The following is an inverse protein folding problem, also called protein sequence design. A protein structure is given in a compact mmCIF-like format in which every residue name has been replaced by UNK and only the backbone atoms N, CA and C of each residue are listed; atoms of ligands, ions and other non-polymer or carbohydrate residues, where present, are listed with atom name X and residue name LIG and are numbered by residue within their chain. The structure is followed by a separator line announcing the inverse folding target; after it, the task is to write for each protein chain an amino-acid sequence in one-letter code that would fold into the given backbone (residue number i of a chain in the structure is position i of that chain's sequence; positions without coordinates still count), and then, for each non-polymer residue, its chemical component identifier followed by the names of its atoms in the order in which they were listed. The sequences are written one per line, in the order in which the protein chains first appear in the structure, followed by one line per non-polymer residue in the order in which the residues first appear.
data_IF_811243535836
#
_entry.id   IF_811243535836
#
_cell.length_a   1.000
_cell.length_b   1.000
_cell.length_c   1.000
_cell.angle_alpha   90.00
_cell.angle_beta   90.00
_cell.angle_gamma   90.00
#
_symmetry.space_group_name_H-M   'P 1'
#
loop_
_entity.id
_entity.type
_entity.pdbx_description
1 polymer ?
#
# COMPACT_ATOMS: atom_id res chain seq x y z
N UNK A 1 -5.62 6.01 -48.67
CA UNK A 1 -5.15 5.07 -47.67
C UNK A 1 -3.75 5.09 -47.41
N UNK A 2 -2.70 4.25 -48.21
CA UNK A 2 -1.64 4.37 -47.74
C UNK A 2 -0.74 5.21 -47.36
N UNK A 3 -0.66 6.58 -47.68
CA UNK A 3 -0.66 7.76 -47.41
C UNK A 3 -1.20 8.50 -45.69
N UNK A 4 -2.29 7.80 -45.24
CA UNK A 4 -3.06 8.39 -44.05
C UNK A 4 -2.23 6.91 -42.47
N UNK A 5 -1.93 6.20 -42.98
CA UNK A 5 -1.87 4.65 -42.48
C UNK A 5 0.01 5.34 -41.61
N UNK A 6 0.68 6.19 -43.13
CA UNK A 6 2.50 6.43 -43.14
C UNK A 6 2.23 7.53 -41.81
N UNK A 7 1.51 8.58 -42.29
CA UNK A 7 1.40 9.50 -41.23
C UNK A 7 1.35 9.16 -39.83
N UNK A 8 -0.16 8.87 -39.46
CA UNK A 8 -0.48 8.16 -38.62
C UNK A 8 0.50 6.80 -37.81
N UNK A 9 1.26 6.63 -38.00
CA UNK A 9 2.26 5.63 -37.74
C UNK A 9 3.66 6.61 -37.76
N UNK A 10 3.52 7.45 -38.26
CA UNK A 10 4.56 8.41 -37.31
C UNK A 10 4.25 8.98 -36.75
N UNK A 11 3.51 9.77 -36.27
CA UNK A 11 2.80 10.45 -35.26
C UNK A 11 2.79 9.45 -33.74
N UNK A 12 2.44 8.18 -33.75
CA UNK A 12 2.41 7.49 -33.07
C UNK A 12 3.91 7.21 -32.35
N UNK A 13 4.84 6.98 -33.76
CA UNK A 13 6.07 6.63 -33.60
C UNK A 13 6.87 8.06 -32.46
N UNK A 14 6.44 9.31 -32.78
CA UNK A 14 6.92 10.20 -32.14
C UNK A 14 6.41 10.61 -31.05
N UNK A 15 4.95 10.40 -30.61
CA UNK A 15 5.07 9.99 -29.21
C UNK A 15 5.51 9.35 -28.43
N UNK A 16 5.54 7.74 -29.17
CA UNK A 16 6.67 7.46 -27.93
C UNK A 16 7.84 7.74 -27.73
N UNK A 17 8.76 8.14 -28.46
CA UNK A 17 9.58 8.58 -28.66
C UNK A 17 9.61 9.65 -27.40
N UNK A 18 8.63 10.72 -27.45
CA UNK A 18 8.59 12.20 -26.50
C UNK A 18 8.35 11.21 -25.34
N UNK A 19 7.20 9.87 -25.54
CA UNK A 19 7.02 9.39 -24.16
C UNK A 19 8.00 8.73 -23.15
N UNK A 20 8.83 8.30 -24.03
CA UNK A 20 10.05 7.21 -23.72
C UNK A 20 10.51 8.25 -23.14
N UNK A 21 11.58 9.27 -23.77
CA UNK A 21 12.46 10.68 -23.04
C UNK A 21 11.83 11.47 -22.26
N UNK A 22 10.87 11.30 -21.83
CA UNK A 22 9.97 11.76 -20.75
C UNK A 22 10.33 11.10 -19.51
N UNK A 23 10.28 10.00 -19.59
CA UNK A 23 9.96 8.67 -18.97
C UNK A 23 11.86 8.70 -18.33
N UNK A 24 12.50 8.89 -19.07
CA UNK A 24 14.06 8.66 -18.93
C UNK A 24 14.42 9.77 -18.07
N UNK A 25 14.15 11.21 -18.55
CA UNK A 25 14.94 12.84 -17.73
C UNK A 25 13.72 12.80 -16.56
N UNK A 26 12.81 12.10 -16.66
CA UNK A 26 11.43 12.25 -14.66
C UNK A 26 12.34 10.96 -13.89
N UNK A 27 13.03 9.95 -14.60
CA UNK A 27 13.63 9.39 -13.50
C UNK A 27 14.31 9.11 -12.67
N UNK A 28 14.11 9.47 -11.23
CA UNK A 28 15.63 9.38 -10.51
C UNK A 28 16.02 8.25 -9.98
N UNK A 29 17.34 8.03 -10.50
CA UNK A 29 18.00 6.49 -9.59
C UNK A 29 17.82 6.56 -8.28
N UNK A 30 17.56 4.98 -8.07
CA UNK A 30 17.59 5.14 -6.41
C UNK A 30 19.03 5.45 -6.04
N UNK A 31 18.94 5.84 -4.90
CA UNK A 31 20.16 6.25 -4.34
C UNK A 31 20.89 5.19 -3.35
N UNK A 32 21.92 5.98 -2.83
CA UNK A 32 22.94 4.59 -1.96
C UNK A 32 22.45 5.37 -0.76
N UNK A 33 22.24 4.08 -0.02
CA UNK A 33 22.28 5.06 1.47
C UNK A 33 23.23 3.89 2.75
N UNK A 34 23.57 4.86 3.60
CA UNK A 34 24.56 4.52 4.89
C UNK A 34 23.59 3.58 5.60
N UNK A 35 23.86 2.06 5.57
CA UNK A 35 22.75 1.03 6.93
C UNK A 35 23.99 1.43 8.26
N UNK A 36 22.83 1.21 9.38
CA UNK A 36 23.51 1.02 10.45
C UNK A 36 22.46 2.17 11.39
N UNK A 37 23.36 2.02 12.42
CA UNK A 37 22.57 2.49 13.82
C UNK A 37 21.69 3.86 13.56
N UNK A 38 21.88 4.86 13.06
CA UNK A 38 21.41 6.14 12.41
C UNK A 38 19.91 5.72 11.94
N UNK A 39 19.86 4.70 10.74
CA UNK A 39 19.13 4.03 9.82
C UNK A 39 17.52 3.69 11.14
N UNK A 40 18.19 2.94 11.79
CA UNK A 40 17.61 2.07 12.81
C UNK A 40 16.87 2.98 13.73
N UNK A 41 18.22 4.01 14.54
CA UNK A 41 17.43 5.00 15.58
C UNK A 41 16.14 6.16 14.73
N UNK A 42 16.57 6.17 13.45
CA UNK A 42 15.47 6.52 12.48
C UNK A 42 13.71 6.44 12.74
N UNK A 43 13.90 4.87 11.86
CA UNK A 43 13.39 4.17 11.81
C UNK A 43 12.14 4.04 13.31
N UNK A 44 13.30 3.86 14.50
CA UNK A 44 12.46 3.51 15.72
C UNK A 44 11.60 5.38 16.34
N UNK A 45 12.09 6.30 15.71
CA UNK A 45 11.67 7.89 16.14
C UNK A 45 10.61 7.76 14.99
N UNK A 46 10.56 7.15 13.85
CA UNK A 46 8.85 7.15 13.00
C UNK A 46 7.91 5.96 13.54
N UNK A 47 8.15 5.30 14.25
CA UNK A 47 7.28 4.38 14.61
C UNK A 47 6.81 4.66 15.92
N UNK A 48 7.52 5.26 16.80
CA UNK A 48 7.24 5.88 18.14
C UNK A 48 5.93 7.23 17.88
N UNK A 49 6.25 7.82 16.30
CA UNK A 49 5.82 8.84 16.47
C UNK A 49 4.14 8.26 15.85
N UNK A 50 4.24 7.57 15.02
CA UNK A 50 2.60 6.76 14.66
C UNK A 50 2.16 6.07 15.68
N UNK A 51 2.93 5.89 16.97
CA UNK A 51 2.36 4.61 17.96
C UNK A 51 2.29 3.16 17.50
N UNK A 52 3.75 2.65 16.92
CA UNK A 52 3.72 1.39 16.11
C UNK A 52 3.11 0.22 17.19
N UNK A 53 3.28 0.51 18.79
CA UNK A 53 3.37 -0.30 19.54
C UNK A 53 1.89 -0.62 19.74
N UNK A 54 1.07 0.73 19.24
CA UNK A 54 -0.35 0.34 19.98
C UNK A 54 -0.97 -0.13 18.68
N UNK A 55 -0.37 -0.04 17.53
CA UNK A 55 -0.62 -0.43 16.42
C UNK A 55 -0.33 -2.39 16.39
N UNK A 56 0.57 -2.47 16.85
CA UNK A 56 0.74 -3.70 17.06
C UNK A 56 -0.60 -4.71 17.76
N UNK A 57 -0.89 -4.07 18.61
CA UNK A 57 -1.84 -4.22 19.72
C UNK A 57 -3.28 -4.88 19.16
N UNK A 58 -3.37 -3.98 17.39
CA UNK A 58 -4.56 -3.70 17.35
C UNK A 58 -4.79 -5.52 16.59
N UNK A 59 -6.27 -5.52 16.46
CA UNK A 59 -6.82 -7.33 15.81
C UNK A 59 -7.60 -6.43 14.96
N UNK A 60 -8.51 -6.27 14.43
CA UNK A 60 -9.26 -5.56 13.37
C UNK A 60 -9.24 -4.32 13.14
N UNK A 61 -9.32 -4.46 11.72
CA UNK A 61 -9.01 -2.85 10.64
C UNK A 61 -10.37 -3.58 9.91
N UNK A 62 -10.95 -1.73 9.62
CA UNK A 62 -11.88 -1.66 8.40
C UNK A 62 -11.29 -0.48 7.77
N UNK A 63 -11.50 -0.43 6.36
CA UNK A 63 -11.00 0.87 6.23
C UNK A 63 -11.86 0.80 4.44
N UNK A 64 -12.31 1.65 3.86
CA UNK A 64 -12.66 1.89 2.52
C UNK A 64 -11.58 2.72 1.33
N UNK A 65 -11.02 1.79 0.25
CA UNK A 65 -9.79 2.44 -0.71
C UNK A 65 -10.40 2.93 -2.07
N UNK A 66 -10.51 4.16 -2.20
CA UNK A 66 -11.00 4.82 -3.36
C UNK A 66 -12.31 4.90 -3.37
N UNK A 67 -13.02 4.56 -2.24
CA UNK A 67 -14.86 4.63 -2.04
C UNK A 67 -15.61 3.76 -2.61
N UNK A 68 -14.52 2.37 -3.58
CA UNK A 68 -15.16 1.45 -3.88
C UNK A 68 -14.78 -0.03 -3.48
N UNK A 69 -13.30 0.15 -2.73
CA UNK A 69 -13.27 -1.41 -2.29
C UNK A 69 -13.25 -1.21 -0.91
N UNK A 70 -13.89 -2.13 -0.13
CA UNK A 70 -14.07 -2.50 1.58
C UNK A 70 -13.72 -3.00 2.31
N UNK A 71 -12.96 -2.87 2.82
CA UNK A 71 -12.01 -4.29 3.69
C UNK A 71 -12.29 -4.07 4.96
N UNK A 72 -12.43 -5.41 5.24
CA UNK A 72 -12.13 -6.38 6.92
C UNK A 72 -11.37 -7.06 7.01
N UNK A 73 -10.69 -6.38 8.24
CA UNK A 73 -8.94 -7.90 8.19
C UNK A 73 -9.00 -7.77 9.54
N UNK A 74 -9.09 -9.14 10.11
CA UNK A 74 -8.68 -9.70 10.94
C UNK A 74 -7.55 -9.93 11.23
N UNK A 75 -6.24 -9.35 11.61
CA UNK A 75 -4.84 -9.34 11.82
C UNK A 75 -4.21 -10.64 12.24
N UNK A 76 -5.17 -10.84 13.25
CA UNK A 76 -4.80 -12.02 14.14
C UNK A 76 -4.43 -13.27 13.57
N UNK A 77 -5.58 -13.32 13.07
CA UNK A 77 -6.05 -14.92 12.15
C UNK A 77 -5.74 -14.80 10.60
N UNK A 78 -5.14 -13.83 10.20
CA UNK A 78 -4.57 -13.21 8.58
C UNK A 78 -6.03 -13.58 7.45
N UNK A 79 -7.28 -13.34 8.10
CA UNK A 79 -8.57 -13.17 7.60
C UNK A 79 -8.89 -11.87 7.01
N UNK A 80 -9.72 -12.12 5.59
CA UNK A 80 -9.75 -11.00 5.13
C UNK A 80 -11.01 -11.00 4.54
N UNK A 81 -11.88 -10.07 4.39
CA UNK A 81 -13.09 -9.86 3.66
C UNK A 81 -12.79 -8.57 2.76
N UNK A 82 -13.07 -8.27 1.23
CA UNK A 82 -13.29 -7.35 0.12
C UNK A 82 -14.25 -7.44 -0.47
N UNK A 83 -15.10 -6.42 -0.19
CA UNK A 83 -16.17 -5.76 -1.23
C UNK A 83 -16.23 -4.79 -2.08
N UNK A 84 -16.27 -5.11 -3.65
CA UNK A 84 -15.74 -4.37 -4.13
C UNK A 84 -17.52 -4.80 -5.66
N UNK A 85 -18.13 -3.46 -6.07
CA UNK A 85 -19.16 -3.58 -7.32
C UNK A 85 -20.40 -4.88 -5.95
N UNK A 86 -20.09 -6.08 -7.05
CA UNK A 86 -21.03 -6.81 -6.44
C UNK A 86 -20.51 -8.34 -5.82
N UNK A 87 -19.40 -8.15 -5.60
CA UNK A 87 -18.56 -9.08 -5.37
C UNK A 87 -18.16 -8.70 -3.56
N UNK A 88 -17.88 -10.02 -3.20
CA UNK A 88 -18.09 -9.94 -1.95
C UNK A 88 -16.70 -11.40 -1.58
N UNK A 89 -15.84 -11.06 -1.14
CA UNK A 89 -14.72 -12.63 -0.83
C UNK A 89 -14.21 -12.35 0.53
N UNK A 90 -14.63 -13.86 1.26
CA UNK A 90 -13.48 -13.65 2.45
C UNK A 90 -13.16 -14.71 2.48
N UNK A 91 -11.56 -14.87 2.85
CA UNK A 91 -10.46 -15.79 2.57
C UNK A 91 -9.16 -15.22 3.61
N UNK A 92 -8.53 -16.32 3.81
CA UNK A 92 -7.28 -16.37 4.42
C UNK A 92 -6.15 -15.90 3.71
N UNK A 93 -5.30 -14.31 3.89
CA UNK A 93 -4.54 -14.05 2.91
C UNK A 93 -3.16 -14.52 3.25
N UNK A 94 -3.08 -15.47 3.58
CA UNK A 94 -1.76 -16.68 4.10
C UNK A 94 -2.26 -17.87 2.64
N UNK A 95 -3.10 -18.79 2.71
CA UNK A 95 -3.52 -19.81 2.43
C UNK A 95 -3.98 -19.65 1.24
N UNK A 96 -4.67 -18.31 0.55
CA UNK A 96 -5.70 -18.07 -0.24
C UNK A 96 -6.63 -19.33 -0.46
N UNK A 97 -7.47 -19.40 0.35
CA UNK A 97 -8.81 -20.60 1.18
C UNK A 97 -9.18 -19.68 1.35
N UNK A 98 -10.97 -19.80 0.96
CA UNK A 98 -12.06 -18.96 1.46
C UNK A 98 -13.35 -19.25 0.51
N UNK A 99 -14.00 -18.38 0.69
CA UNK A 99 -15.50 -18.12 -0.27
C UNK A 99 -15.64 -17.07 -0.68
N UNK A 100 -16.02 -17.24 -2.20
CA UNK A 100 -16.59 -16.10 -2.96
C UNK A 100 -17.51 -15.54 -3.19
N UNK A 101 -18.56 -14.24 -3.24
CA UNK A 101 -20.18 -14.68 -4.13
C UNK A 101 -19.72 -13.33 -4.56
N UNK A 102 -20.88 -13.43 -6.26
CA UNK A 102 -20.62 -12.54 -6.90
C UNK A 102 -22.55 -12.11 -6.96
N UNK A 103 -22.95 -11.09 -6.81
CA UNK A 103 -25.00 -10.71 -6.83
C UNK A 103 -25.29 -11.90 -5.66
N UNK A 104 -24.44 -12.28 -4.36
CA UNK A 104 -24.99 -13.25 -3.61
C UNK A 104 -25.29 -14.56 -3.36
N UNK A 105 -24.80 -15.07 -4.66
CA UNK A 105 -24.15 -16.10 -5.65
C UNK A 105 -22.92 -16.07 -5.00
N UNK A 106 -23.13 -18.04 -4.70
CA UNK A 106 -21.22 -18.14 -3.83
C UNK A 106 -20.75 -18.92 -5.24
N UNK A 107 -19.60 -18.32 -5.61
CA UNK A 107 -18.65 -18.45 -6.56
C UNK A 107 -18.60 -20.18 -5.94
N UNK A 108 -18.00 -21.19 -6.95
CA UNK A 108 -16.97 -22.20 -7.51
C UNK A 108 -16.05 -22.09 -8.31
N UNK A 109 -15.24 -23.39 -7.98
CA UNK A 109 -14.03 -24.19 -8.65
C UNK A 109 -12.94 -22.47 -9.26
N UNK A 110 -12.99 -22.46 -10.65
CA UNK A 110 -11.78 -21.29 -10.88
C UNK A 110 -12.34 -20.22 -10.80
N UNK A 111 -13.77 -19.53 -10.52
CA UNK A 111 -14.40 -18.33 -10.64
C UNK A 111 -14.25 -18.04 -8.84
N UNK A 112 -14.69 -18.89 -8.22
CA UNK A 112 -14.05 -18.83 -6.95
C UNK A 112 -12.30 -18.39 -6.82
N UNK A 113 -11.68 -19.14 -6.99
CA UNK A 113 -9.87 -18.86 -7.40
C UNK A 113 -9.89 -17.61 -8.06
N UNK A 114 -10.42 -17.11 -9.22
CA UNK A 114 -10.06 -16.16 -9.71
C UNK A 114 -10.14 -14.46 -8.93
N UNK A 115 -11.59 -14.86 -8.17
CA UNK A 115 -12.27 -13.77 -7.49
C UNK A 115 -11.40 -13.28 -5.86
N UNK A 116 -11.04 -14.46 -5.02
CA UNK A 116 -10.10 -14.49 -4.36
C UNK A 116 -8.46 -14.00 -4.64
N UNK A 117 -7.84 -14.31 -5.76
CA UNK A 117 -6.50 -14.23 -6.39
C UNK A 117 -6.68 -12.36 -6.59
N UNK A 118 -8.15 -11.77 -7.23
CA UNK A 118 -8.30 -10.51 -7.10
C UNK A 118 -8.34 -9.96 -6.08
N UNK A 119 -9.27 -10.67 -4.72
CA UNK A 119 -9.29 -10.07 -3.91
C UNK A 119 -7.99 -9.35 -3.08
N UNK A 120 -7.06 -10.74 -3.28
CA UNK A 120 -5.63 -10.90 -2.43
C UNK A 120 -4.77 -9.57 -3.53
N UNK A 121 -4.85 -9.62 -4.28
CA UNK A 121 -3.81 -8.59 -5.23
C UNK A 121 -4.62 -7.45 -4.46
N UNK A 122 -5.02 -6.87 -4.44
CA UNK A 122 -6.33 -5.88 -4.76
C UNK A 122 -5.42 -5.29 -3.10
N UNK A 123 -5.66 -6.09 -1.86
CA UNK A 123 -6.14 -5.81 -0.47
C UNK A 123 -3.92 -5.84 -0.01
N UNK A 124 -3.17 -6.47 -1.36
CA UNK A 124 -2.17 -6.13 -0.89
C UNK A 124 -1.42 -4.64 -1.09
N UNK A 125 -2.11 -4.38 -2.31
CA UNK A 125 -1.93 -3.21 -2.91
C UNK A 125 -2.44 -1.95 -2.07
N UNK A 126 -3.88 -1.68 -1.57
CA UNK A 126 -4.93 -1.20 -1.42
C UNK A 126 -4.41 -1.02 0.02
N UNK A 127 -4.12 -1.82 1.01
CA UNK A 127 -3.38 -1.90 2.81
C UNK A 127 -2.38 -0.99 3.08
N UNK A 128 -1.68 -1.04 1.97
CA UNK A 128 0.08 -0.67 1.87
C UNK A 128 0.21 0.58 1.86
N UNK A 129 -1.10 1.54 1.09
CA UNK A 129 -1.59 2.80 1.07
C UNK A 129 -1.85 3.30 2.60
N UNK A 130 -2.51 1.88 3.45
CA UNK A 130 -2.83 2.38 4.96
C UNK A 130 -1.64 1.93 6.30
N UNK A 131 -0.99 0.71 5.82
CA UNK A 131 -0.02 0.49 7.02
C UNK A 131 1.85 0.40 6.76
N UNK A 132 1.86 0.83 5.35
CA UNK A 132 3.43 1.07 5.22
C UNK A 132 4.52 1.90 6.32
N UNK A 133 4.14 2.70 6.87
CA UNK A 133 4.68 3.26 7.97
C UNK A 133 4.82 2.62 9.57
N UNK A 134 3.45 0.89 9.40
CA UNK A 134 3.97 0.40 10.58
C UNK A 134 4.81 -1.01 9.74
N UNK A 135 5.27 -1.03 8.71
CA UNK A 135 6.06 -2.35 7.90
C UNK A 135 7.24 -2.00 7.67
N UNK A 136 8.11 -0.93 8.19
CA UNK A 136 9.53 -0.57 8.01
C UNK A 136 10.26 -1.49 8.72
N UNK A 137 9.68 -2.73 9.66
CA UNK A 137 10.81 -3.69 10.44
C UNK A 137 9.81 -5.10 9.80
N UNK A 138 9.30 -5.15 8.62
CA UNK A 138 9.09 -6.34 8.04
C UNK A 138 10.08 -7.22 7.79
N UNK A 139 10.14 -8.75 8.37
CA UNK A 139 11.01 -9.40 6.90
C UNK A 139 11.17 -9.27 5.90
N UNK A 140 12.54 -9.10 5.75
CA UNK A 140 13.18 -8.91 4.74
C UNK A 140 13.41 -8.01 4.31
N UNK A 141 13.13 -6.43 4.76
CA UNK A 141 13.79 -5.12 5.01
C UNK A 141 14.76 -5.04 4.94
N UNK A 142 15.51 -4.01 4.69
CA UNK A 142 16.70 -3.35 4.76
C UNK A 142 16.38 -2.19 4.83
N UNK A 143 17.41 -1.49 5.91
CA UNK A 143 16.98 0.45 6.15
C UNK A 143 18.39 1.06 5.68
N UNK A 144 18.46 2.15 5.47
CA UNK A 144 19.60 2.94 5.16
C UNK A 144 19.37 4.19 5.23
N UNK A 145 19.92 5.23 5.42
CA UNK A 145 19.74 6.94 5.89
C UNK A 145 20.39 7.47 4.67
N UNK A 146 19.51 8.13 3.84
CA UNK A 146 19.94 9.13 2.47
C UNK A 146 19.71 10.28 2.75
N UNK A 147 20.94 10.82 2.81
CA UNK A 147 20.87 12.38 2.53
C UNK A 147 20.05 13.40 1.37
N UNK A 148 18.79 14.02 1.76
CA UNK A 148 17.99 14.46 1.06
C UNK A 148 17.79 15.75 1.14
N UNK A 149 17.97 16.59 0.31
CA UNK A 149 17.19 18.54 0.84
C UNK A 149 18.44 19.06 2.10
N UNK A 150 19.64 18.46 2.44
CA UNK A 150 20.50 18.46 3.81
C UNK A 150 19.40 17.66 4.76
N UNK A 151 18.55 16.85 5.22
CA UNK A 151 17.93 16.11 5.70
C UNK A 151 17.96 14.63 5.47
N UNK A 152 18.10 13.82 6.76
CA UNK A 152 18.59 12.50 6.69
C UNK A 152 16.49 12.01 6.33
N UNK A 153 16.84 11.20 5.15
CA UNK A 153 15.49 9.91 5.04
C UNK A 153 15.69 8.93 5.18
N UNK A 154 14.75 7.76 5.42
CA UNK A 154 14.79 6.48 5.62
C UNK A 154 14.47 6.23 4.28
N UNK A 155 15.37 5.18 3.62
CA UNK A 155 15.29 4.59 2.79
C UNK A 155 14.60 3.12 3.15
N UNK A 156 14.19 2.73 3.02
CA UNK A 156 13.46 0.95 3.20
C UNK A 156 13.49 0.00 2.29
N UNK A 157 14.22 -0.41 1.94
CA UNK A 157 13.52 -1.63 0.81
C UNK A 157 12.95 -3.01 1.15
N UNK A 158 12.34 -3.37 0.22
CA UNK A 158 11.20 -4.89 0.80
C UNK A 158 12.14 -5.98 0.05
N UNK A 159 13.27 -6.74 0.01
CA UNK A 159 13.61 -7.65 -0.83
C UNK A 159 12.61 -9.02 -0.50
N UNK A 160 11.68 -9.22 0.03
CA UNK A 160 10.89 -9.98 0.10
C UNK A 160 9.19 -9.87 0.25
N UNK A 161 8.28 -10.02 0.35
CA UNK A 161 6.80 -10.16 0.63
C UNK A 161 5.98 -8.80 -0.27
N UNK A 162 4.68 -9.16 -0.27
CA UNK A 162 4.34 -7.89 -0.95
C UNK A 162 3.83 -8.56 -2.35
N UNK A 163 3.58 -7.82 -3.58
CA UNK A 163 2.98 -7.93 -4.59
C UNK A 163 4.26 -7.74 -5.45
N UNK A 164 5.25 -6.91 -5.55
CA UNK A 164 6.95 -6.56 -5.86
C UNK A 164 8.35 -6.80 -4.72
N UNK A 165 8.82 -8.14 -5.17
CA UNK A 165 10.11 -7.42 -4.08
C UNK A 165 11.14 -7.33 -5.03
N UNK A 166 11.45 -6.10 -4.17
CA UNK A 166 12.50 -5.31 -4.13
C UNK A 166 12.46 -3.82 -4.30
N UNK A 167 11.26 -3.96 -4.43
CA UNK A 167 10.48 -2.30 -4.02
C UNK A 167 11.16 -1.27 -2.72
N UNK A 168 11.46 -0.07 -3.22
CA UNK A 168 12.68 0.82 -2.51
C UNK A 168 11.61 1.82 -2.22
N UNK A 169 11.28 2.33 -1.12
CA UNK A 169 10.66 3.52 -0.46
C UNK A 169 11.74 4.76 0.33
N UNK A 170 11.73 5.76 -0.08
CA UNK A 170 12.37 6.88 0.82
C UNK A 170 11.70 7.40 1.50
N UNK A 171 11.42 7.36 2.88
CA UNK A 171 10.38 8.48 3.54
C UNK A 171 11.06 9.76 4.35
N UNK A 172 10.65 10.35 3.79
CA UNK A 172 10.94 12.17 4.29
C UNK A 172 9.98 12.30 5.42
N UNK A 173 10.46 12.73 6.43
CA UNK A 173 9.52 13.10 7.88
C UNK A 173 9.14 14.52 7.96
N UNK A 174 8.48 14.60 9.13
CA UNK A 174 8.43 16.60 9.76
C UNK A 174 9.63 16.31 10.93
N UNK A 175 9.54 17.34 11.98
CA UNK A 175 10.06 17.60 12.84
C UNK A 175 9.72 16.54 13.98
N UNK A 176 8.44 16.22 13.87
CA UNK A 176 8.01 15.14 14.95
C UNK A 176 8.34 13.51 14.36
N UNK A 177 8.92 13.28 13.71
CA UNK A 177 9.53 12.13 12.88
C UNK A 177 7.65 11.67 12.16
N UNK A 178 6.82 12.55 11.80
CA UNK A 178 5.31 11.84 11.40
C UNK A 178 5.90 11.81 10.09
N UNK A 179 5.94 10.71 9.44
CA UNK A 179 6.12 10.81 7.72
C UNK A 179 5.14 11.65 6.46
N UNK A 180 6.10 12.81 6.01
CA UNK A 180 5.02 13.86 5.16
C UNK A 180 4.83 13.36 3.81
N UNK A 181 5.65 12.57 3.29
CA UNK A 181 6.35 12.06 1.62
C UNK A 181 7.08 10.66 1.64
N UNK A 182 6.63 9.90 0.82
CA UNK A 182 7.86 9.20 0.21
C UNK A 182 8.02 9.32 -0.98
N UNK A 183 9.43 9.11 -1.70
CA UNK A 183 9.63 8.55 -3.17
C UNK A 183 9.68 7.16 -3.53
N UNK A 184 9.15 6.66 -4.05
CA UNK A 184 9.38 5.18 -4.65
C UNK A 184 9.75 4.66 -5.67
N UNK A 185 10.40 3.65 -5.54
CA UNK A 185 11.22 2.84 -6.89
C UNK A 185 10.28 1.65 -6.66
N UNK A 186 9.49 1.15 -7.83
CA UNK A 186 8.78 -0.02 -7.73
C UNK A 186 8.58 -0.33 -9.08
N UNK A 187 8.60 -1.78 -9.10
CA UNK A 187 9.37 -2.31 -10.27
C UNK A 187 8.07 -2.62 -11.38
N UNK A 188 6.94 -2.38 -11.12
CA UNK A 188 5.69 -1.87 -11.66
C UNK A 188 5.68 -0.60 -12.41
N UNK A 189 6.40 0.55 -12.21
CA UNK A 189 6.40 1.71 -12.84
C UNK A 189 7.83 1.82 -13.17
N UNK A 190 7.27 2.79 -14.81
CA UNK A 190 9.02 2.10 -14.91
C UNK A 190 9.77 4.21 -14.70
N UNK A 191 9.20 4.42 -14.12
CA UNK A 191 9.94 5.83 -13.54
C UNK A 191 10.41 5.67 -12.06
N UNK A 192 11.62 5.67 -11.74
CA UNK A 192 12.00 5.84 -10.27
C UNK A 192 12.09 7.25 -9.35
N UNK A 193 11.88 7.18 -8.26
CA UNK A 193 11.64 8.53 -7.49
C UNK A 193 10.34 9.20 -7.61
N UNK A 194 9.30 8.62 -8.17
CA UNK A 194 8.07 9.66 -7.72
C UNK A 194 7.59 9.51 -6.52
N UNK A 195 7.19 10.95 -6.12
CA UNK A 195 6.69 11.11 -4.88
C UNK A 195 5.30 11.26 -4.92
N UNK A 196 5.24 10.55 -3.26
CA UNK A 196 3.44 10.76 -3.18
C UNK A 196 3.48 11.23 -1.49
N UNK A 197 2.73 11.87 -0.96
CA UNK A 197 2.19 12.89 0.18
C UNK A 197 1.80 11.53 1.43
N UNK A 198 2.36 11.86 2.07
CA UNK A 198 1.09 11.62 3.49
C UNK A 198 0.57 12.19 4.29
N UNK A 199 -0.71 12.54 4.06
CA UNK A 199 -1.55 14.06 4.77
C UNK A 199 -2.33 13.51 5.77
N UNK A 200 -3.19 14.40 6.00
CA UNK A 200 -4.23 13.89 6.86
C UNK A 200 -4.37 12.73 8.11
N UNK A 201 -3.11 13.04 8.68
CA UNK A 201 -2.93 12.18 10.06
C UNK A 201 -4.25 12.55 10.74
N UNK A 202 -4.88 11.06 10.87
CA UNK A 202 -5.83 10.79 11.97
C UNK A 202 -5.20 10.22 13.16
N UNK A 203 -5.66 10.32 14.49
CA UNK A 203 -5.31 9.59 15.81
C UNK A 203 -6.84 8.75 15.63
N UNK A 204 -6.48 7.79 15.85
CA UNK A 204 -7.41 6.11 16.09
C UNK A 204 -7.40 6.07 17.77
N UNK A 205 -7.88 4.43 18.26
CA UNK A 205 -7.91 3.93 19.00
C UNK A 205 -6.47 3.83 19.63
N UNK A 206 -6.28 3.81 20.87
CA UNK A 206 -4.84 3.50 21.58
C UNK A 206 -4.05 4.84 21.12
N UNK A 207 -4.48 6.10 20.76
CA UNK A 207 -3.47 6.99 19.84
C UNK A 207 -2.21 6.66 18.44
N UNK A 208 -2.93 5.33 18.15
CA UNK A 208 -2.56 4.85 16.58
C UNK A 208 -2.65 6.10 15.32
N UNK A 209 -1.81 6.54 14.62
CA UNK A 209 -1.91 7.82 13.88
C UNK A 209 -1.95 7.00 12.22
N UNK A 210 -2.88 7.34 11.40
CA UNK A 210 -3.01 6.76 10.12
C UNK A 210 -3.10 8.03 9.50
N UNK A 211 -2.25 7.71 8.03
CA UNK A 211 -2.62 9.41 7.21
C UNK A 211 -3.80 8.58 6.21
N UNK A 212 -4.67 10.03 5.83
CA UNK A 212 -5.86 8.96 5.39
C UNK A 212 -5.44 9.60 3.84
N UNK A 213 -5.18 10.08 3.17
CA UNK A 213 -4.81 10.96 2.14
C UNK A 213 -3.18 11.20 1.26
N UNK A 214 -3.47 10.76 0.30
CA UNK A 214 -2.15 10.67 -0.39
C UNK A 214 -2.32 11.59 -1.98
N UNK A 215 -1.19 12.53 -1.98
CA UNK A 215 -1.24 13.47 -3.03
C UNK A 215 -0.09 12.99 -4.46
N UNK A 216 -0.08 12.21 -5.46
CA UNK A 216 0.80 12.31 -5.92
C UNK A 216 0.34 12.22 -7.70
N UNK A 217 0.96 11.20 -8.54
CA UNK A 217 0.26 10.94 -9.51
C UNK A 217 -1.06 11.00 -9.69
N UNK A 218 -1.57 10.43 -8.79
CA UNK A 218 -2.80 9.85 -8.27
C UNK A 218 -3.25 10.21 -7.14
N UNK A 219 -4.04 10.94 -6.72
CA UNK A 219 -4.60 11.20 -5.52
C UNK A 219 -5.45 10.48 -4.84
N UNK A 220 -5.02 9.33 -3.44
CA UNK A 220 -5.68 8.42 -2.93
C UNK A 220 -6.35 8.54 -2.02
N UNK A 221 -7.31 8.34 -1.45
CA UNK A 221 -8.12 8.29 0.14
C UNK A 221 -8.89 7.70 1.02
N UNK A 222 -8.31 7.55 2.34
CA UNK A 222 -8.73 6.34 3.11
C UNK A 222 -9.70 6.80 3.53
N UNK A 223 -10.75 5.83 3.32
CA UNK A 223 -12.39 6.51 4.29
C UNK A 223 -12.85 5.30 5.57
N UNK A 224 -13.62 5.50 6.10
CA UNK A 224 -13.98 4.61 7.27
C UNK A 224 -13.36 3.85 7.80
N UNK A 225 -12.76 4.21 7.89
CA UNK A 225 -10.80 3.47 8.91
C UNK A 225 -11.47 3.68 10.03
N UNK A 226 -11.72 2.18 11.05
CA UNK A 226 -12.22 1.84 11.91
C UNK A 226 -10.66 0.44 12.44
N UNK A 227 -10.43 0.54 13.81
CA UNK A 227 -9.45 -0.42 14.59
C UNK A 227 -9.74 -0.39 15.91
N UNK A 228 -9.12 -2.06 16.10
CA UNK A 228 -10.09 -3.13 17.26
C UNK A 228 -9.45 -3.32 17.99
N UNK A 229 -9.70 -4.20 18.74
CA UNK A 229 -9.32 -5.38 19.58
C UNK A 229 -10.18 -6.57 19.05
N UNK A 230 -11.46 -6.50 18.19
CA UNK A 230 -12.36 -7.36 17.85
C UNK A 230 -13.03 -7.32 16.36
N UNK A 231 -13.10 -7.89 15.56
CA UNK A 231 -14.25 -7.77 14.29
C UNK A 231 -15.18 -7.20 14.71
N UNK A 232 -16.06 -7.82 15.71
CA UNK A 232 -17.54 -7.44 16.41
C UNK A 232 -17.67 -5.96 17.00
N UNK A 233 -16.27 -5.46 16.93
CA UNK A 233 -15.93 -4.19 18.38
C UNK A 233 -15.69 -3.01 16.84
N UNK A 234 -16.07 -3.07 15.78
CA UNK A 234 -15.52 -2.66 14.81
C UNK A 234 -16.98 -2.62 13.41
N UNK A 235 -17.22 -3.54 13.43
CA UNK A 235 -18.21 -3.68 12.40
C UNK A 235 -19.89 -4.09 12.83
N UNK A 236 -19.95 -3.61 14.06
CA UNK A 236 -21.56 -3.38 14.53
C UNK A 236 -21.86 -4.90 15.21
N UNK A 237 -21.08 -5.60 15.51
CA UNK A 237 -20.97 -6.65 16.52
C UNK A 237 -21.57 -8.19 15.62
N UNK A 238 -21.12 -7.82 13.81
CA UNK A 238 -21.09 -8.49 13.01
C UNK A 238 -19.69 -9.33 13.01
N UNK A 239 -19.17 -10.68 12.78
CA UNK A 239 -18.44 -11.49 12.85
C UNK A 239 -18.54 -12.41 11.46
N UNK A 240 -18.10 -11.83 10.00
CA UNK A 240 -17.96 -12.54 8.88
C UNK A 240 -16.91 -14.23 8.57
N UNK A 241 -16.20 -13.43 9.63
CA UNK A 241 -15.47 -14.93 9.40
C UNK A 241 -15.51 -16.08 10.01
N UNK A 242 -16.39 -16.50 10.38
CA UNK A 242 -17.36 -17.11 10.99
C UNK A 242 -17.66 -18.89 10.66
N UNK A 243 -17.71 -18.50 9.12
CA UNK A 243 -17.58 -19.52 8.51
C UNK A 243 -16.15 -19.76 7.46
N UNK A 244 -15.01 -19.32 7.86
CA UNK A 244 -13.85 -20.32 7.47
C UNK A 244 -13.02 -21.09 8.54
#
# INVERSE_FOLDING_TARGET
MKKTFKIIGTIILVLIIALVAFLYFTSKPLPQGEKGIKAEALTDKIQQAINQKAWDSIVAVAFTFKGSHHYLWDKKRNLVQVQWDHKKVIYNNQTLEGVAYENDKKLADTDKTKAIKQANDSFNNDSFWLIAPFKLRDAGTTRSIVMQDNQEALMVTYATGGSTPGDSYLWLVDQNYVPKVWRLWVSIIPVGGLETSWEDWKTFQNNVKIATSHKGLINLKLQNIKIGKSIEAINNGVNPFTEL
#
